data_IF_182636318382
#
_entry.id   IF_182636318382
#
_cell.length_a   1.000
_cell.length_b   1.000
_cell.length_c   1.000
_cell.angle_alpha   90.00
_cell.angle_beta   90.00
_cell.angle_gamma   90.00
#
_symmetry.space_group_name_H-M   'P 1'
#
loop_
_entity.id
_entity.type
_entity.pdbx_description
1 polymer ?
#
# COMPACT_ATOMS: atom_id res chain seq x y z
N UNK A 1 2.42 -2.61 40.89
CA UNK A 1 3.12 -1.96 40.39
C UNK A 1 4.55 -2.55 40.45
N UNK A 2 4.45 -3.63 41.14
CA UNK A 2 6.07 -4.39 41.79
C UNK A 2 6.27 -5.80 41.63
N UNK A 3 5.40 -6.17 39.77
CA UNK A 3 5.81 -7.51 39.43
C UNK A 3 6.06 -7.55 37.90
N UNK A 4 5.86 -5.69 37.39
CA UNK A 4 5.86 -5.97 35.93
C UNK A 4 8.09 -5.90 35.61
N UNK A 5 8.82 -6.17 36.78
CA UNK A 5 10.20 -5.60 36.25
C UNK A 5 11.01 -7.12 36.74
N UNK A 6 10.01 -7.74 37.19
CA UNK A 6 11.17 -9.35 37.22
C UNK A 6 10.82 -9.98 35.77
N UNK A 7 9.76 -9.88 35.29
CA UNK A 7 10.16 -10.86 34.27
C UNK A 7 10.86 -10.50 32.92
N UNK A 8 11.21 -9.64 32.90
CA UNK A 8 11.73 -9.40 31.28
C UNK A 8 13.48 -10.48 31.29
N UNK A 9 14.14 -10.23 32.06
CA UNK A 9 15.52 -10.65 32.22
C UNK A 9 14.96 -12.42 32.69
N UNK A 10 14.17 -12.90 32.64
CA UNK A 10 14.06 -14.75 32.53
C UNK A 10 14.03 -15.01 31.52
N UNK A 11 13.02 -14.43 30.74
CA UNK A 11 12.88 -14.79 29.67
C UNK A 11 13.76 -14.67 28.33
N UNK A 12 14.90 -13.32 28.17
CA UNK A 12 16.13 -13.58 27.95
C UNK A 12 16.72 -14.75 28.03
N UNK A 13 17.15 -15.06 29.28
CA UNK A 13 18.37 -16.31 29.45
C UNK A 13 17.70 -17.43 28.96
N UNK A 14 16.61 -17.84 28.88
CA UNK A 14 15.68 -19.54 28.41
C UNK A 14 15.58 -18.92 27.54
N UNK A 15 15.40 -18.40 26.31
CA UNK A 15 15.80 -18.37 24.98
C UNK A 15 16.73 -18.66 24.20
N UNK A 16 18.07 -18.51 25.15
CA UNK A 16 19.51 -18.74 23.65
C UNK A 16 20.10 -19.84 24.69
N UNK A 17 18.88 -20.69 25.22
CA UNK A 17 19.29 -22.16 25.39
C UNK A 17 18.63 -22.97 25.07
N UNK A 18 17.31 -22.94 24.37
CA UNK A 18 16.28 -23.89 24.16
C UNK A 18 14.92 -23.47 23.61
N UNK A 19 13.70 -24.48 23.39
CA UNK A 19 12.57 -23.87 22.89
C UNK A 19 11.85 -22.88 23.03
N UNK A 20 11.44 -21.87 22.65
CA UNK A 20 10.69 -20.76 23.30
C UNK A 20 9.57 -21.22 24.06
N UNK A 21 9.67 -20.37 25.51
CA UNK A 21 8.62 -20.50 26.27
C UNK A 21 7.41 -20.20 25.38
N UNK A 22 6.61 -21.25 26.51
CA UNK A 22 4.59 -21.60 25.63
C UNK A 22 4.42 -20.16 25.22
N UNK A 23 4.73 -19.27 26.28
CA UNK A 23 4.06 -17.84 26.15
C UNK A 23 4.68 -17.07 24.72
N UNK A 24 5.86 -17.35 24.70
CA UNK A 24 5.86 -16.19 23.49
C UNK A 24 5.25 -17.11 22.13
N UNK A 25 4.99 -18.14 22.03
CA UNK A 25 4.04 -18.63 20.70
C UNK A 25 2.52 -18.24 20.94
N UNK A 26 2.10 -17.98 22.30
CA UNK A 26 0.98 -17.73 22.30
C UNK A 26 1.06 -15.95 22.00
N UNK A 27 1.83 -15.45 22.58
CA UNK A 27 1.85 -13.64 22.03
C UNK A 27 2.12 -13.82 20.88
N UNK A 28 3.24 -14.29 20.16
CA UNK A 28 3.15 -14.11 18.42
C UNK A 28 1.87 -14.47 17.91
N UNK A 29 0.99 -15.51 18.33
CA UNK A 29 -0.21 -15.67 17.90
C UNK A 29 -1.25 -14.59 17.62
N UNK A 30 -1.40 -14.26 19.45
CA UNK A 30 -2.15 -13.12 19.22
C UNK A 30 -1.69 -11.36 18.48
N UNK A 31 -0.39 -11.43 18.65
CA UNK A 31 0.08 -10.24 17.72
C UNK A 31 0.38 -10.75 16.30
N UNK A 32 -0.05 -11.67 15.68
CA UNK A 32 -0.17 -12.31 14.00
C UNK A 32 -1.68 -12.00 14.31
N UNK A 33 -2.71 -12.41 14.97
CA UNK A 33 -4.18 -12.22 14.77
C UNK A 33 -4.58 -10.80 14.89
N UNK A 34 -4.26 -10.01 15.51
CA UNK A 34 -4.08 -8.34 15.75
C UNK A 34 -3.64 -8.06 14.38
N UNK A 35 -2.50 -8.22 14.22
CA UNK A 35 -2.16 -7.86 12.65
C UNK A 35 -2.97 -8.35 11.43
N UNK A 36 -3.77 -9.94 11.67
CA UNK A 36 -4.52 -9.78 10.41
C UNK A 36 -5.80 -9.19 10.61
N UNK A 37 -6.40 -9.23 11.75
CA UNK A 37 -7.75 -8.33 11.81
C UNK A 37 -7.18 -6.64 12.23
N UNK A 38 -6.29 -6.23 12.05
CA UNK A 38 -5.80 -4.77 12.25
C UNK A 38 -6.38 -4.28 13.57
N UNK A 39 -6.23 -5.11 14.33
CA UNK A 39 -6.65 -4.50 15.99
C UNK A 39 -5.51 -3.99 16.60
N UNK A 40 -5.49 -2.55 16.86
CA UNK A 40 -4.57 -1.87 17.61
C UNK A 40 -5.24 -1.90 19.11
N UNK A 41 -4.61 -2.81 19.97
CA UNK A 41 -5.06 -2.81 21.54
C UNK A 41 -3.52 -2.13 22.25
N UNK A 42 -4.28 -1.86 23.60
CA UNK A 42 -3.18 -1.12 24.39
C UNK A 42 -2.29 -2.13 24.45
N UNK A 43 -2.12 -3.33 24.87
CA UNK A 43 -1.74 -4.21 24.84
C UNK A 43 -0.05 -4.64 23.34
N UNK A 44 -0.63 -4.14 22.60
CA UNK A 44 0.13 -4.40 21.54
C UNK A 44 1.62 -4.11 21.27
N UNK A 45 1.76 -2.58 21.77
CA UNK A 45 2.98 -2.14 21.81
C UNK A 45 3.97 -2.46 22.99
N UNK A 46 2.95 -3.12 24.24
CA UNK A 46 3.53 -4.30 25.32
C UNK A 46 4.47 -5.22 24.94
N UNK A 47 2.95 -6.07 24.33
CA UNK A 47 3.37 -7.65 23.68
C UNK A 47 4.65 -7.40 22.44
N UNK A 48 4.75 -6.38 21.85
CA UNK A 48 5.61 -6.44 20.74
C UNK A 48 6.76 -6.06 21.30
N UNK A 49 7.54 -5.38 22.58
CA UNK A 49 8.50 -5.08 23.19
C UNK A 49 9.09 -5.90 23.97
N UNK A 50 7.98 -7.35 24.24
CA UNK A 50 8.18 -8.29 25.21
C UNK A 50 9.00 -9.91 24.18
N UNK A 51 8.24 -9.83 22.59
CA UNK A 51 8.78 -10.68 22.30
C UNK A 51 10.18 -10.15 21.50
N UNK A 52 10.16 -8.94 20.68
CA UNK A 52 11.23 -8.73 19.62
C UNK A 52 12.50 -9.40 20.48
N UNK A 53 13.31 -8.83 21.72
CA UNK A 53 14.37 -9.38 22.21
C UNK A 53 14.80 -10.97 21.88
N UNK A 54 13.48 -11.98 21.70
CA UNK A 54 13.22 -13.14 21.89
C UNK A 54 13.31 -13.62 20.33
N UNK A 55 12.74 -12.91 19.55
CA UNK A 55 12.55 -13.17 17.87
C UNK A 55 14.23 -12.88 17.53
N UNK A 56 14.63 -11.37 17.90
CA UNK A 56 15.79 -11.04 17.41
C UNK A 56 16.87 -12.14 17.81
N UNK A 57 17.19 -12.67 19.14
CA UNK A 57 17.88 -13.38 19.85
C UNK A 57 18.25 -15.06 18.50
N UNK A 58 17.18 -15.57 17.91
CA UNK A 58 16.48 -16.50 16.85
C UNK A 58 17.76 -16.37 15.79
N UNK A 59 17.59 -15.01 15.11
CA UNK A 59 18.01 -14.72 14.02
C UNK A 59 16.85 -15.03 12.93
N UNK A 60 15.65 -15.66 12.93
CA UNK A 60 14.41 -16.10 12.00
C UNK A 60 14.10 -15.26 11.49
N UNK A 61 14.56 -15.14 10.15
CA UNK A 61 13.36 -14.24 9.14
C UNK A 61 12.64 -14.12 9.28
N UNK A 62 11.78 -15.37 9.32
CA UNK A 62 9.79 -15.36 9.32
C UNK A 62 9.43 -14.46 10.39
N UNK A 63 9.79 -14.53 11.81
CA UNK A 63 9.56 -13.71 12.77
C UNK A 63 9.80 -12.54 12.96
N UNK A 64 10.98 -12.00 12.26
CA UNK A 64 11.56 -10.80 12.13
C UNK A 64 10.76 -10.45 11.32
N UNK A 65 10.42 -10.48 10.00
CA UNK A 65 9.81 -10.33 9.27
C UNK A 65 8.30 -10.10 9.46
N UNK A 66 7.38 -10.77 10.29
CA UNK A 66 6.07 -10.84 10.78
C UNK A 66 6.24 -9.73 11.98
N UNK A 67 7.18 -9.41 12.86
CA UNK A 67 7.29 -8.07 13.46
C UNK A 67 7.62 -6.97 12.82
N UNK A 68 8.63 -6.74 12.15
CA UNK A 68 8.58 -5.57 11.08
C UNK A 68 7.38 -5.19 10.73
N UNK A 69 6.41 -6.02 9.86
CA UNK A 69 5.01 -5.63 9.45
C UNK A 69 3.82 -5.47 10.73
N UNK A 70 4.08 -6.22 11.71
CA UNK A 70 3.21 -5.20 13.11
C UNK A 70 3.56 -4.02 12.74
N UNK A 71 4.80 -3.60 13.27
CA UNK A 71 5.21 -2.32 13.62
C UNK A 71 5.11 -1.37 12.08
N UNK A 72 5.31 -1.51 11.16
CA UNK A 72 4.75 -1.02 10.05
C UNK A 72 3.44 -0.77 10.25
N UNK A 73 2.15 -1.76 10.35
CA UNK A 73 0.79 -1.64 10.42
C UNK A 73 0.37 -1.13 11.44
N UNK A 74 0.97 -0.59 13.02
CA UNK A 74 0.46 -0.37 14.23
C UNK A 74 1.41 0.74 14.34
N UNK A 75 2.09 1.44 13.58
CA UNK A 75 2.83 3.10 13.54
C UNK A 75 4.06 2.79 14.73
N UNK A 76 4.59 1.34 15.20
CA UNK A 76 5.19 1.45 15.98
C UNK A 76 6.83 1.91 15.35
N UNK A 77 7.21 2.14 14.42
CA UNK A 77 8.74 2.39 13.75
C UNK A 77 9.62 3.44 13.90
N UNK A 78 8.60 4.26 15.16
CA UNK A 78 9.62 5.16 15.96
C UNK A 78 10.12 4.22 17.21
N UNK A 79 9.56 3.18 17.64
CA UNK A 79 10.24 2.30 18.90
C UNK A 79 11.48 1.60 18.72
N UNK A 80 11.73 1.62 20.24
CA UNK A 80 13.18 1.79 19.82
C UNK A 80 13.66 0.15 19.57
N UNK A 81 12.23 -1.07 20.22
CA UNK A 81 12.61 -2.40 19.67
C UNK A 81 11.67 -2.44 18.24
N UNK A 82 10.95 -1.70 17.47
CA UNK A 82 11.05 -1.80 16.38
C UNK A 82 12.18 -1.24 15.32
N UNK A 83 12.98 -0.45 16.08
CA UNK A 83 14.57 0.02 15.28
C UNK A 83 15.58 -1.22 15.43
N UNK A 84 15.27 -1.90 16.70
CA UNK A 84 16.46 -3.37 17.09
C UNK A 84 15.71 -4.50 16.21
N UNK A 85 14.76 -4.40 16.05
CA UNK A 85 14.00 -5.55 14.70
C UNK A 85 14.40 -5.34 13.35
N UNK A 86 14.38 -4.45 12.83
CA UNK A 86 14.96 -4.00 11.44
C UNK A 86 16.60 -3.78 11.57
N UNK A 87 16.89 -3.68 12.25
CA UNK A 87 18.37 -3.97 12.83
C UNK A 87 18.99 -5.78 12.32
N UNK A 88 17.83 -6.03 13.16
CA UNK A 88 18.41 -7.75 13.33
C UNK A 88 18.18 -7.81 11.71
N UNK A 89 17.25 -7.90 11.10
CA UNK A 89 16.58 -7.90 9.76
C UNK A 89 18.21 -7.93 8.85
N UNK A 90 18.69 -6.47 8.66
CA UNK A 90 19.54 -6.37 8.10
C UNK A 90 20.65 -7.77 8.67
N UNK A 91 20.95 -7.20 9.45
CA UNK A 91 21.89 -8.35 9.88
C UNK A 91 22.01 -9.84 9.52
N UNK A 92 20.81 -10.19 9.64
CA UNK A 92 20.16 -11.79 9.26
C UNK A 92 20.61 -11.91 7.23
N UNK A 93 20.78 -10.53 6.75
CA UNK A 93 21.23 -10.53 5.22
C UNK A 93 22.44 -10.19 4.66
N UNK A 94 23.68 -9.63 5.98
CA UNK A 94 25.21 -9.60 5.26
C UNK A 94 25.77 -9.84 5.98
N UNK A 95 25.08 -11.19 6.86
CA UNK A 95 25.99 -12.54 7.67
C UNK A 95 26.60 -13.14 6.45
N UNK A 96 28.04 -12.85 6.73
CA UNK A 96 28.98 -13.53 5.32
C UNK A 96 28.73 -15.41 5.19
N UNK A 97 28.59 -16.24 7.36
CA UNK A 97 28.57 -17.36 7.18
C UNK A 97 27.93 -18.46 7.25
N UNK A 98 26.37 -17.83 6.50
CA UNK A 98 25.05 -19.30 6.58
C UNK A 98 24.54 -19.42 5.10
N UNK A 99 25.23 -19.18 4.62
CA UNK A 99 24.60 -18.92 3.11
C UNK A 99 24.56 -20.29 2.42
N UNK A 100 23.09 -20.57 2.59
CA UNK A 100 22.40 -20.85 1.10
C UNK A 100 21.11 -20.10 1.57
N UNK A 101 21.32 -18.83 0.58
CA UNK A 101 20.15 -18.15 0.08
C UNK A 101 18.79 -18.67 -0.30
N UNK A 102 17.57 -18.57 0.97
CA UNK A 102 16.30 -19.61 0.99
C UNK A 102 16.00 -19.40 -0.25
N UNK A 103 16.32 -20.43 -0.87
CA UNK A 103 15.58 -20.35 -2.36
C UNK A 103 14.55 -21.30 -2.66
N UNK A 104 13.38 -20.71 -3.13
CA UNK A 104 12.36 -21.47 -3.55
C UNK A 104 10.65 -20.48 -3.36
N UNK A 105 9.86 -21.10 -3.13
CA UNK A 105 8.29 -20.27 -2.90
C UNK A 105 8.44 -19.38 -1.95
N UNK A 106 8.78 -20.36 -0.71
CA UNK A 106 8.14 -19.62 0.75
C UNK A 106 9.21 -18.51 1.09
N UNK A 107 10.09 -18.39 0.83
CA UNK A 107 11.28 -17.09 0.64
C UNK A 107 11.13 -15.77 0.14
N UNK A 108 10.34 -16.42 -1.18
CA UNK A 108 10.25 -15.48 -2.20
C UNK A 108 8.96 -14.63 -1.62
N UNK A 109 7.66 -15.50 -1.00
CA UNK A 109 6.92 -14.86 -0.04
C UNK A 109 7.47 -14.25 1.74
N UNK A 110 8.44 -14.09 1.92
CA UNK A 110 8.72 -13.56 2.94
C UNK A 110 9.45 -12.54 2.50
N UNK A 111 10.53 -12.55 1.53
CA UNK A 111 10.72 -11.32 0.77
C UNK A 111 9.90 -9.90 0.51
N UNK A 112 8.76 -10.64 -0.14
CA UNK A 112 7.88 -10.03 -0.42
C UNK A 112 6.78 -9.37 0.71
N UNK A 113 6.77 -9.80 1.61
CA UNK A 113 6.35 -9.48 2.98
C UNK A 113 6.92 -8.58 3.94
N UNK A 114 8.44 -8.68 3.72
CA UNK A 114 9.50 -7.58 4.31
C UNK A 114 9.58 -6.66 3.16
N UNK A 115 9.78 -6.63 1.95
CA UNK A 115 9.87 -5.42 1.18
C UNK A 115 8.58 -4.20 1.63
N UNK A 116 7.41 -4.95 1.56
CA UNK A 116 6.55 -4.26 1.71
C UNK A 116 5.95 -3.57 3.37
N UNK A 117 6.26 -4.38 4.25
CA UNK A 117 6.68 -3.95 5.32
C UNK A 117 7.76 -2.63 5.69
N UNK A 118 9.05 -2.91 4.91
CA UNK A 118 9.79 -1.65 4.80
C UNK A 118 9.44 -0.46 4.21
N UNK A 119 8.40 -0.24 3.43
CA UNK A 119 7.91 0.96 2.16
C UNK A 119 6.89 1.52 2.66
N UNK A 120 5.98 0.85 3.37
CA UNK A 120 5.09 1.26 4.24
C UNK A 120 4.54 2.67 4.82
N UNK A 121 5.78 2.55 5.51
CA UNK A 121 6.11 3.70 6.29
C UNK A 121 6.64 4.87 5.88
N UNK A 122 6.14 6.37 6.11
CA UNK A 122 6.86 7.18 4.97
C UNK A 122 7.93 7.52 5.83
N UNK A 123 7.70 8.00 7.06
CA UNK A 123 9.17 8.01 7.88
C UNK A 123 10.00 7.97 7.56
N UNK A 124 11.11 9.38 7.76
CA UNK A 124 12.52 8.98 7.61
C UNK A 124 13.19 7.93 8.31
N UNK A 125 13.77 7.10 8.24
CA UNK A 125 14.64 6.07 8.47
C UNK A 125 15.55 5.65 8.28
N UNK A 126 16.77 5.60 8.91
CA UNK A 126 18.39 5.32 8.04
C UNK A 126 18.51 3.65 8.19
N UNK A 127 17.81 3.08 9.59
CA UNK A 127 17.72 2.16 10.00
C UNK A 127 17.02 1.11 8.90
N UNK A 128 15.77 1.74 8.77
CA UNK A 128 14.71 0.88 7.89
C UNK A 128 15.18 0.72 6.04
N UNK A 129 15.62 2.13 5.75
CA UNK A 129 16.47 2.27 4.35
C UNK A 129 17.81 1.40 4.24
N UNK A 130 18.58 1.07 5.39
CA UNK A 130 19.44 0.28 5.15
C UNK A 130 19.07 -1.23 5.42
N UNK A 131 17.82 -2.10 5.92
CA UNK A 131 17.22 -2.81 6.30
C UNK A 131 16.42 -3.25 4.89
N UNK A 132 15.75 -1.97 3.71
CA UNK A 132 15.44 -2.03 2.64
C UNK A 132 17.03 -2.74 1.56
N UNK A 133 17.28 -1.86 1.31
CA UNK A 133 18.71 -2.05 0.91
C UNK A 133 19.21 -3.44 0.86
N UNK A 134 19.68 -4.34 2.06
CA UNK A 134 20.32 -5.45 2.03
C UNK A 134 18.74 -6.26 1.60
N UNK A 135 17.37 -6.43 2.15
CA UNK A 135 16.28 -7.50 1.29
C UNK A 135 16.37 -7.17 -0.16
N UNK A 136 16.80 -6.23 -0.90
CA UNK A 136 16.74 -6.41 -2.31
C UNK A 136 18.42 -6.36 -2.88
N UNK A 137 19.23 -6.30 -2.09
CA UNK A 137 20.91 -6.73 -2.25
C UNK A 137 20.84 -8.53 -2.19
N UNK A 138 20.15 -9.28 -0.70
CA UNK A 138 19.94 -10.29 -0.94
C UNK A 138 18.94 -11.07 -1.65
N UNK A 139 17.82 -10.26 -2.48
CA UNK A 139 16.88 -11.08 -3.15
C UNK A 139 17.94 -11.02 -4.86
N UNK A 140 18.69 -9.55 -4.92
CA UNK A 140 19.32 -9.55 -6.17
C UNK A 140 20.46 -10.84 -6.01
N UNK A 141 21.38 -11.05 -4.88
CA UNK A 141 22.16 -12.34 -5.05
C UNK A 141 21.57 -13.47 -5.26
N UNK A 142 20.63 -13.79 -5.23
CA UNK A 142 19.34 -15.14 -5.11
C UNK A 142 19.08 -15.47 -6.59
N UNK A 143 18.67 -14.34 -7.45
CA UNK A 143 17.54 -14.01 -8.27
C UNK A 143 18.63 -13.32 -9.50
N UNK A 144 19.29 -12.76 -9.60
CA UNK A 144 20.02 -11.37 -9.98
C UNK A 144 20.77 -12.03 -11.60
N UNK A 145 21.29 -13.34 -11.72
CA UNK A 145 21.16 -13.75 -12.53
C UNK A 145 20.03 -14.39 -13.85
N UNK A 146 18.74 -14.66 -12.83
CA UNK A 146 17.61 -14.98 -13.72
C UNK A 146 16.47 -14.51 -13.03
N UNK A 147 16.24 -13.01 -13.10
CA UNK A 147 15.19 -12.44 -13.26
C UNK A 147 14.02 -12.97 -12.97
N UNK A 148 13.78 -13.98 -14.25
CA UNK A 148 12.26 -14.58 -14.97
C UNK A 148 11.85 -16.00 -13.84
N UNK A 149 13.03 -16.23 -12.51
CA UNK A 149 12.76 -16.87 -11.54
C UNK A 149 12.07 -16.20 -10.60
N UNK A 150 11.61 -15.12 -10.48
CA UNK A 150 10.73 -14.22 -9.45
C UNK A 150 9.87 -14.54 -10.03
N UNK A 151 8.80 -14.93 -8.72
CA UNK A 151 7.30 -15.52 -9.02
C UNK A 151 6.65 -13.68 -9.09
N UNK A 152 5.68 -13.64 -9.81
CA UNK A 152 4.97 -12.39 -9.90
C UNK A 152 4.54 -11.51 -8.84
N UNK A 153 4.17 -11.87 -7.69
CA UNK A 153 4.00 -11.27 -6.83
C UNK A 153 5.58 -10.71 -6.16
N UNK A 154 6.61 -11.43 -6.04
CA UNK A 154 8.30 -10.42 -5.25
C UNK A 154 8.14 -9.98 -6.20
N UNK A 155 8.18 -9.85 -7.81
CA UNK A 155 8.87 -8.83 -9.28
C UNK A 155 7.80 -7.77 -8.73
N UNK A 156 6.55 -7.87 -8.37
CA UNK A 156 5.72 -6.62 -8.33
C UNK A 156 6.32 -5.58 -6.79
N UNK A 157 6.46 -6.76 -5.66
CA UNK A 157 6.52 -6.01 -4.79
C UNK A 157 8.19 -5.20 -5.01
N UNK A 158 9.58 -6.25 -5.88
CA UNK A 158 10.68 -4.93 -5.95
C UNK A 158 9.82 -3.93 -6.59
N UNK A 159 9.30 -3.97 -7.60
CA UNK A 159 8.79 -2.86 -8.32
C UNK A 159 8.14 -1.39 -8.00
N UNK A 160 7.28 -2.08 -6.78
CA UNK A 160 6.96 -0.67 -5.93
C UNK A 160 7.59 -0.37 -4.84
N UNK A 161 8.62 -1.44 -4.05
CA UNK A 161 9.91 -1.16 -3.03
C UNK A 161 11.09 -0.29 -4.30
N UNK A 162 10.93 -0.05 -5.38
CA UNK A 162 12.16 0.70 -6.11
C UNK A 162 11.20 2.15 -6.76
N UNK A 163 10.03 2.12 -6.96
CA UNK A 163 9.20 3.25 -7.02
C UNK A 163 9.32 4.18 -5.51
N UNK A 164 8.72 3.27 -4.63
CA UNK A 164 8.89 4.10 -3.18
C UNK A 164 10.30 5.19 -3.35
N UNK A 165 11.86 3.88 -3.26
CA UNK A 165 12.74 4.41 -3.08
C UNK A 165 13.07 5.87 -3.53
N UNK A 166 12.67 5.70 -5.00
CA UNK A 166 12.92 6.96 -6.34
C UNK A 166 11.64 8.03 -5.45
N UNK A 167 10.96 7.60 -5.12
CA UNK A 167 9.64 8.99 -4.74
C UNK A 167 9.73 9.55 -3.91
N UNK A 168 10.75 8.63 -2.66
CA UNK A 168 9.97 9.13 -1.41
C UNK A 168 11.31 9.01 -0.40
N UNK A 169 12.39 7.97 -0.80
CA UNK A 169 13.81 7.73 -0.27
C UNK A 169 14.81 8.29 -1.21
N UNK A 170 15.64 9.34 -1.22
CA UNK A 170 16.61 9.41 -1.73
C UNK A 170 17.71 9.02 -1.47
N UNK A 171 18.12 8.71 -0.39
CA UNK A 171 19.34 7.78 0.36
C UNK A 171 19.32 6.67 -0.11
N UNK A 172 17.99 5.99 0.15
CA UNK A 172 17.69 4.34 -0.13
C UNK A 172 18.01 4.36 -2.00
N UNK A 173 17.58 5.39 -2.23
CA UNK A 173 17.95 5.47 -3.61
C UNK A 173 19.30 5.60 -4.47
N UNK A 174 19.99 6.28 -3.76
CA UNK A 174 21.40 6.34 -3.71
C UNK A 174 22.04 5.09 -3.26
N UNK A 175 22.21 4.36 -2.13
CA UNK A 175 22.28 3.37 -1.78
C UNK A 175 22.39 1.85 -3.09
N UNK A 176 20.62 2.41 -3.89
CA UNK A 176 20.59 1.35 -4.87
C UNK A 176 21.49 1.55 -5.74
N UNK A 177 21.74 3.22 -5.73
CA UNK A 177 22.76 3.16 -7.19
C UNK A 177 23.83 2.06 -6.94
N UNK A 178 24.78 3.03 -5.80
CA UNK A 178 26.30 2.58 -5.10
C UNK A 178 26.45 1.13 -4.93
N UNK A 179 25.17 0.38 -4.65
CA UNK A 179 25.27 -1.01 -4.90
C UNK A 179 25.50 -1.54 -6.21
N UNK A 180 24.86 -1.34 -7.10
CA UNK A 180 24.81 -1.59 -8.69
C UNK A 180 23.48 -2.52 -8.57
N UNK A 181 22.57 -1.76 -8.07
CA UNK A 181 20.73 -2.46 -7.99
C UNK A 181 20.08 -2.39 -9.00
N UNK A 182 20.24 -1.16 -9.00
CA UNK A 182 19.29 -0.64 -10.46
C UNK A 182 19.42 -1.59 -11.68
N UNK A 183 20.10 -1.56 -12.27
CA UNK A 183 20.02 -2.56 -13.65
C UNK A 183 19.51 -3.94 -13.19
N UNK A 184 19.52 -4.30 -12.38
CA UNK A 184 18.51 -5.28 -11.71
C UNK A 184 17.35 -4.92 -11.63
N UNK A 185 16.62 -3.89 -11.03
CA UNK A 185 15.52 -3.57 -10.88
C UNK A 185 14.45 -2.99 -11.91
N UNK A 186 15.90 -2.16 -13.01
CA UNK A 186 15.23 -2.10 -14.13
C UNK A 186 14.88 -3.76 -15.25
N UNK A 187 15.10 -4.43 -15.14
CA UNK A 187 15.01 -5.81 -15.80
C UNK A 187 14.01 -6.30 -14.78
N UNK A 188 13.88 -6.36 -14.03
CA UNK A 188 12.34 -6.66 -12.92
C UNK A 188 11.03 -6.08 -13.37
N UNK A 189 11.34 -4.61 -13.54
CA UNK A 189 10.32 -3.72 -14.47
C UNK A 189 9.75 -4.31 -15.65
N UNK A 190 11.02 -4.63 -16.58
CA UNK A 190 10.45 -5.00 -17.49
C UNK A 190 9.71 -6.39 -17.63
N UNK A 191 9.48 -7.31 -16.62
CA UNK A 191 9.35 -8.62 -16.61
C UNK A 191 7.42 -8.27 -16.57
N UNK A 192 7.20 -8.59 -17.84
CA UNK A 192 5.48 -8.65 -18.31
C UNK A 192 4.93 -9.80 -17.20
N UNK A 193 3.95 -9.18 -16.51
CA UNK A 193 2.88 -10.18 -15.56
C UNK A 193 1.45 -10.33 -16.30
N UNK A 194 1.10 -11.42 -16.50
CA UNK A 194 0.08 -11.25 -16.87
C UNK A 194 -1.20 -10.74 -16.03
N UNK A 195 -1.93 -9.96 -15.97
CA UNK A 195 -2.99 -9.33 -15.28
C UNK A 195 -3.85 -10.40 -14.76
N UNK A 196 -4.00 -10.17 -14.14
CA UNK A 196 -5.07 -11.72 -13.63
C UNK A 196 -6.32 -11.00 -13.95
N UNK A 197 -7.36 -11.74 -14.40
CA UNK A 197 -8.72 -11.03 -15.12
C UNK A 197 -9.39 -10.71 -13.79
N UNK A 198 -10.31 -9.78 -13.85
CA UNK A 198 -11.07 -9.23 -12.63
C UNK A 198 -11.84 -9.85 -12.65
N UNK A 199 -12.37 -10.18 -11.39
CA UNK A 199 -13.54 -10.64 -10.18
C UNK A 199 -14.54 -10.53 -10.90
N UNK A 200 -15.79 -11.38 -11.02
CA UNK A 200 -17.45 -11.30 -11.63
C UNK A 200 -17.68 -9.79 -11.41
N UNK A 201 -17.54 -9.56 -10.03
CA UNK A 201 -17.91 -8.59 -9.65
C UNK A 201 -17.52 -6.80 -9.80
N UNK A 202 -16.44 -6.82 -9.12
CA UNK A 202 -15.57 -5.60 -9.52
C UNK A 202 -15.62 -6.04 -10.98
N UNK A 203 -15.53 -5.98 -12.24
CA UNK A 203 -16.20 -6.27 -13.47
C UNK A 203 -17.05 -5.12 -13.42
N UNK A 204 -18.35 -5.75 -12.82
CA UNK A 204 -19.88 -5.40 -13.53
C UNK A 204 -19.41 -3.52 -12.98
N UNK A 205 -19.36 -3.37 -11.91
CA UNK A 205 -19.00 -1.74 -11.24
C UNK A 205 -17.71 -0.79 -11.81
N UNK A 206 -16.98 -1.68 -12.84
CA UNK A 206 -16.73 -0.98 -13.78
C UNK A 206 -17.04 -0.62 -14.81
N UNK A 207 -17.69 -1.24 -15.53
CA UNK A 207 -18.48 -1.06 -16.64
C UNK A 207 -19.37 -0.84 -16.83
N UNK A 208 -20.45 0.06 -15.65
CA UNK A 208 -21.17 0.51 -15.37
C UNK A 208 -20.28 2.02 -14.86
N UNK A 209 -19.22 2.31 -14.34
CA UNK A 209 -18.37 3.95 -13.89
C UNK A 209 -18.13 4.24 -15.84
N UNK A 210 -17.69 3.34 -16.53
CA UNK A 210 -17.36 3.54 -17.58
C UNK A 210 -18.71 3.91 -18.89
N UNK A 211 -19.97 3.00 -18.71
CA UNK A 211 -20.86 3.38 -19.22
C UNK A 211 -21.12 5.04 -18.98
N UNK A 212 -21.32 5.08 -18.05
CA UNK A 212 -21.37 6.70 -17.59
C UNK A 212 -20.63 7.67 -17.99
N UNK A 213 -19.62 7.66 -17.68
CA UNK A 213 -18.05 8.24 -18.23
C UNK A 213 -18.60 8.66 -19.72
N UNK A 214 -18.84 7.30 -20.48
CA UNK A 214 -19.03 7.77 -22.18
C UNK A 214 -19.94 8.52 -21.94
N UNK A 215 -21.67 8.09 -21.57
CA UNK A 215 -23.03 8.86 -21.62
C UNK A 215 -22.58 10.82 -21.32
N UNK A 216 -21.30 11.05 -20.67
CA UNK A 216 -20.77 12.40 -20.16
C UNK A 216 -20.03 12.75 -21.30
N UNK A 217 -19.62 11.75 -22.15
CA UNK A 217 -18.51 12.14 -22.72
C UNK A 217 -17.72 12.05 -22.41
N UNK A 218 -16.57 11.91 -21.27
CA UNK A 218 -15.76 11.88 -20.67
C UNK A 218 -14.69 10.67 -21.18
N UNK A 219 -13.45 11.08 -22.07
CA UNK A 219 -13.18 9.90 -23.11
C UNK A 219 -11.88 9.48 -21.77
N UNK A 220 -11.75 8.15 -21.66
CA UNK A 220 -10.90 6.88 -20.06
C UNK A 220 -10.62 6.06 -20.97
N UNK A 221 -10.00 5.54 -20.48
CA UNK A 221 -9.45 3.80 -20.39
C UNK A 221 -9.27 3.34 -19.54
N UNK A 222 -9.98 2.02 -19.36
CA UNK A 222 -10.01 0.72 -18.22
C UNK A 222 -8.51 0.34 -18.20
N UNK A 223 -8.78 -0.47 -16.71
CA UNK A 223 -7.18 -1.42 -16.74
C UNK A 223 -6.21 -0.12 -17.53
N UNK A 224 -5.48 0.68 -17.37
CA UNK A 224 -4.25 1.06 -17.48
C UNK A 224 -3.26 0.80 -16.64
N UNK A 225 -1.69 0.32 -17.44
CA UNK A 225 -0.99 -0.67 -16.85
C UNK A 225 0.42 1.27 -16.36
N UNK A 226 0.20 1.50 -15.40
CA UNK A 226 0.77 2.34 -14.50
C UNK A 226 1.64 2.16 -13.70
N UNK A 227 3.03 1.39 -14.22
CA UNK A 227 3.96 0.27 -13.36
C UNK A 227 4.49 0.89 -12.17
N UNK A 228 4.64 0.32 -11.23
CA UNK A 228 3.89 -1.50 -11.00
C UNK A 228 2.05 -2.03 -10.60
N UNK A 229 1.42 -0.55 -10.58
CA UNK A 229 0.46 -0.87 -10.23
C UNK A 229 -0.77 -1.09 -11.58
N UNK A 230 -1.92 -1.86 -11.96
CA UNK A 230 -3.02 -1.00 -12.79
C UNK A 230 -3.88 -0.30 -12.46
N UNK A 231 -4.35 0.80 -13.05
CA UNK A 231 -5.51 1.80 -12.67
C UNK A 231 -6.49 1.46 -13.18
N UNK A 232 -7.85 1.46 -12.82
CA UNK A 232 -9.58 0.89 -12.81
C UNK A 232 -9.59 1.51 -13.70
N UNK A 233 -9.43 3.12 -13.76
CA UNK A 233 -9.85 4.33 -14.96
C UNK A 233 -9.34 5.22 -15.03
N UNK A 234 -8.11 5.25 -16.17
CA UNK A 234 -7.88 6.66 -16.60
C UNK A 234 -8.72 7.53 -16.85
N UNK A 235 -8.49 9.01 -16.80
CA UNK A 235 -9.47 10.27 -17.78
C UNK A 235 -8.16 10.81 -18.26
N UNK A 236 -8.54 11.02 -20.05
CA UNK A 236 -7.90 11.67 -20.58
C UNK A 236 -7.93 13.08 -20.50
N UNK A 237 -8.94 14.07 -20.24
CA UNK A 237 -9.15 15.53 -20.37
C UNK A 237 -9.05 16.44 -19.25
N UNK A 238 -7.89 15.77 -18.17
CA UNK A 238 -8.27 17.53 -17.50
C UNK A 238 -6.66 16.88 -16.25
N UNK A 239 -5.67 16.70 -17.27
CA UNK A 239 -4.49 16.19 -16.52
C UNK A 239 -4.42 14.97 -15.98
N UNK A 240 -3.52 14.39 -15.04
CA UNK A 240 -3.05 13.12 -14.58
C UNK A 240 -4.32 12.92 -13.83
N UNK A 241 -5.82 12.07 -13.93
CA UNK A 241 -6.67 11.90 -13.08
C UNK A 241 -7.15 10.41 -13.49
N UNK A 242 -7.21 9.38 -12.08
CA UNK A 242 -7.54 7.92 -12.28
C UNK A 242 -8.96 8.07 -11.29
N UNK A 243 -9.66 7.08 -11.54
CA UNK A 243 -10.55 6.91 -10.60
C UNK A 243 -10.52 5.47 -10.51
N UNK A 244 -10.00 5.04 -9.06
CA UNK A 244 -9.73 3.73 -8.69
C UNK A 244 -11.16 3.04 -7.63
N UNK A 245 -11.73 2.25 -7.57
CA UNK A 245 -12.90 1.26 -7.34
C UNK A 245 -13.03 -0.19 -6.73
N UNK A 246 -13.23 0.66 -5.48
CA UNK A 246 -12.56 -0.43 -3.92
C UNK A 246 -13.61 -1.36 -3.49
N UNK A 247 -12.96 -2.70 -3.89
CA UNK A 247 -13.89 -3.34 -3.47
C UNK A 247 -13.50 -3.39 -2.12
N UNK A 248 -14.71 -4.73 -1.65
CA UNK A 248 -13.91 -4.42 0.29
C UNK A 248 -13.04 -5.01 1.26
N UNK A 249 -12.21 -5.80 -0.04
CA UNK A 249 -11.00 -5.85 0.41
C UNK A 249 -9.87 -4.32 0.37
N UNK A 250 -10.27 -3.82 0.10
CA UNK A 250 -9.75 -2.31 0.39
C UNK A 250 -9.61 -1.68 1.49
N UNK A 251 -10.90 -2.43 2.51
CA UNK A 251 -11.11 -2.06 4.05
C UNK A 251 -10.85 -3.12 5.01
N UNK A 252 -10.47 -2.79 5.84
CA UNK A 252 -9.79 -2.92 7.35
C UNK A 252 -11.27 -3.48 8.05
N UNK A 253 -11.68 -4.63 7.95
CA UNK A 253 -12.51 -5.82 9.06
C UNK A 253 -13.65 -5.08 8.65
N UNK A 254 -14.16 -4.39 7.89
CA UNK A 254 -15.57 -3.92 7.66
C UNK A 254 -16.27 -2.47 8.02
N UNK A 255 -14.95 -1.62 8.31
CA UNK A 255 -14.81 -0.43 8.62
C UNK A 255 -14.80 0.53 7.19
N UNK A 256 -14.51 1.65 7.12
CA UNK A 256 -13.92 2.54 6.14
C UNK A 256 -12.92 3.15 6.28
N UNK A 257 -11.94 2.35 6.84
CA UNK A 257 -10.69 3.03 7.12
C UNK A 257 -9.69 1.65 6.52
N UNK A 258 -9.18 2.35 4.97
CA UNK A 258 -8.07 2.00 4.13
C UNK A 258 -7.23 0.69 4.57
N UNK A 259 -6.91 -0.14 4.05
CA UNK A 259 -6.25 -1.37 4.38
C UNK A 259 -4.32 -0.58 3.57
N UNK A 260 -3.33 -1.70 4.09
CA UNK A 260 -1.73 -0.88 3.68
C UNK A 260 -1.56 -0.63 2.61
N UNK A 261 -2.06 -2.03 1.80
CA UNK A 261 -1.79 -2.29 0.19
C UNK A 261 -2.58 -0.88 -0.70
N UNK A 262 -3.62 -0.47 -0.46
CA UNK A 262 -4.69 0.73 -1.23
C UNK A 262 -3.88 1.79 -0.78
N UNK A 263 -3.81 1.87 0.68
CA UNK A 263 -3.34 3.45 1.19
C UNK A 263 -1.79 3.61 0.62
N UNK A 264 -1.11 2.37 0.34
CA UNK A 264 0.48 2.62 -0.41
C UNK A 264 0.49 3.01 -1.59
N UNK A 265 -0.48 2.07 -2.37
CA UNK A 265 -0.90 2.67 -3.88
C UNK A 265 -1.56 3.56 -4.16
N UNK A 266 -2.33 4.49 -3.52
CA UNK A 266 -3.02 5.43 -3.63
C UNK A 266 -1.88 6.33 -3.17
N UNK A 267 -0.91 6.51 -2.30
CA UNK A 267 0.07 7.37 -1.69
C UNK A 267 1.21 7.70 -3.30
N UNK A 268 1.68 6.42 -3.58
CA UNK A 268 2.85 6.33 -4.51
C UNK A 268 2.17 7.02 -5.84
N UNK A 269 1.09 6.80 -6.44
CA UNK A 269 0.02 7.39 -7.33
C UNK A 269 0.26 8.85 -7.49
N UNK A 270 -0.30 9.55 -6.03
CA UNK A 270 0.04 10.92 -5.76
C UNK A 270 0.67 11.33 -5.96
N UNK A 271 1.96 10.58 -5.68
CA UNK A 271 3.45 11.62 -5.57
C UNK A 271 4.00 11.55 -6.92
N UNK A 272 3.26 10.54 -7.87
CA UNK A 272 3.91 10.48 -9.40
C UNK A 272 2.95 11.57 -9.82
N UNK A 273 2.24 12.28 -9.29
CA UNK A 273 1.15 13.53 -9.61
C UNK A 273 -0.04 13.03 -10.18
N UNK A 274 -0.74 11.72 -9.80
CA UNK A 274 -1.80 11.55 -10.16
C UNK A 274 -3.00 12.09 -8.98
N UNK A 275 -4.01 12.77 -9.38
CA UNK A 275 -5.39 12.39 -8.79
C UNK A 275 -6.48 11.47 -8.71
N UNK A 276 -6.20 11.04 -7.77
CA UNK A 276 -7.00 9.70 -7.79
C UNK A 276 -7.07 9.62 -6.71
N UNK A 277 -8.91 9.95 -7.51
CA UNK A 277 -10.18 9.53 -7.07
C UNK A 277 -11.10 8.21 -6.26
N UNK A 278 -11.38 7.81 -5.94
CA UNK A 278 -11.88 6.37 -4.64
C UNK A 278 -13.69 6.30 -5.14
N UNK A 279 -13.89 5.08 -5.43
CA UNK A 279 -15.27 5.16 -5.17
C UNK A 279 -15.47 3.49 -4.02
N UNK A 280 -16.26 3.76 -3.38
CA UNK A 280 -16.54 2.33 -2.34
C UNK A 280 -17.19 1.66 -3.06
N UNK A 281 -17.30 0.23 -3.00
CA UNK A 281 -18.29 -0.59 -3.23
C UNK A 281 -19.65 -0.86 -2.89
N UNK A 282 -19.57 -0.14 -1.70
CA UNK A 282 -21.06 0.33 -0.69
C UNK A 282 -21.56 1.58 -0.83
N UNK A 283 -20.93 2.67 -1.67
CA UNK A 283 -21.02 3.74 -2.20
C UNK A 283 -22.02 4.36 -3.47
N UNK A 284 -21.59 3.04 -4.33
CA UNK A 284 -21.95 3.20 -5.78
C UNK A 284 -23.89 3.04 -6.06
N UNK A 285 -24.56 4.00 -6.41
CA UNK A 285 -25.83 4.27 -5.95
C UNK A 285 -25.91 2.98 -7.45
N UNK A 286 -27.26 2.38 -6.68
CA UNK A 286 -28.70 1.34 -7.74
C UNK A 286 -29.20 2.15 -8.91
N UNK A 287 -29.75 3.13 -9.00
CA UNK A 287 -29.87 4.20 -9.96
C UNK A 287 -29.32 4.43 -11.20
N UNK A 288 -29.18 4.71 -12.34
CA UNK A 288 -28.82 5.36 -13.34
C UNK A 288 -28.23 6.21 -13.39
N UNK A 289 -29.89 7.36 -12.93
CA UNK A 289 -29.71 8.99 -12.76
C UNK A 289 -28.48 9.18 -11.73
N UNK A 290 -28.95 8.62 -10.41
CA UNK A 290 -27.89 8.49 -9.18
C UNK A 290 -27.04 8.54 -9.49
N UNK A 291 -26.59 7.86 -10.39
CA UNK A 291 -24.61 7.30 -11.25
C UNK A 291 -24.07 8.57 -11.74
N UNK A 292 -25.41 9.37 -12.44
CA UNK A 292 -25.06 9.92 -13.84
C UNK A 292 -24.34 10.96 -12.54
N UNK A 293 -25.01 11.69 -11.15
CA UNK A 293 -24.84 12.64 -10.92
C UNK A 293 -23.44 12.70 -9.70
N UNK A 294 -23.48 11.38 -9.42
CA UNK A 294 -22.35 10.75 -8.25
C UNK A 294 -21.10 11.20 -9.51
N UNK A 295 -21.24 10.50 -10.78
CA UNK A 295 -19.61 10.15 -10.89
C UNK A 295 -19.65 11.93 -11.66
N UNK A 296 -20.59 12.95 -12.22
CA UNK A 296 -21.03 14.29 -12.68
C UNK A 296 -19.96 15.24 -10.98
N UNK A 297 -20.57 14.45 -10.26
CA UNK A 297 -19.97 15.29 -8.56
C UNK A 297 -18.41 14.99 -8.68
N UNK A 298 -18.04 13.49 -9.02
CA UNK A 298 -16.81 12.85 -8.71
C UNK A 298 -15.62 14.02 -9.67
N UNK A 299 -16.29 14.26 -10.77
CA UNK A 299 -15.41 15.05 -11.82
C UNK A 299 -15.31 16.03 -11.36
N UNK A 300 -15.93 17.14 -10.81
CA UNK A 300 -15.88 18.53 -10.10
C UNK A 300 -15.47 18.50 -8.75
N UNK A 301 -15.09 17.54 -7.71
CA UNK A 301 -14.45 17.05 -6.51
C UNK A 301 -13.14 16.81 -6.74
N UNK A 302 -12.29 17.81 -5.35
CA UNK A 302 -11.19 17.63 -5.04
C UNK A 302 -10.51 15.94 -4.73
N UNK A 303 -9.83 15.04 -5.65
CA UNK A 303 -9.33 14.00 -5.08
C UNK A 303 -8.80 13.86 -3.73
N UNK A 304 -8.88 13.08 -3.20
CA UNK A 304 -8.12 13.14 -1.67
C UNK A 304 -6.85 13.66 -1.88
N UNK A 305 -5.93 14.01 -0.66
CA UNK A 305 -4.54 14.32 -0.93
C UNK A 305 -4.16 13.18 -0.78
N UNK A 306 -2.53 13.41 -0.38
CA UNK A 306 -1.36 12.13 -0.27
C UNK A 306 -1.88 10.63 0.32
N UNK A 307 -2.48 11.49 1.76
CA UNK A 307 -2.49 10.10 2.47
C UNK A 307 -3.93 9.91 2.21
N UNK A 308 -3.90 8.49 1.94
CA UNK A 308 -6.11 7.79 2.22
C UNK A 308 -5.64 6.99 3.68
N UNK A 309 -6.24 7.65 4.67
CA UNK A 309 -6.52 7.31 6.18
C UNK A 309 -7.75 6.41 5.95
N UNK A 310 -9.09 7.52 5.51
CA UNK A 310 -10.45 6.90 5.62
C UNK A 310 -11.39 6.62 4.61
N UNK A 311 -12.00 6.23 4.07
CA UNK A 311 -13.34 6.64 3.09
C UNK A 311 -14.09 7.37 3.84
N UNK A 312 -14.17 8.85 2.84
CA UNK A 312 -15.30 9.73 2.95
C UNK A 312 -16.28 9.20 1.82
N UNK A 313 -17.66 9.18 2.16
CA UNK A 313 -18.73 9.20 0.79
C UNK A 313 -18.48 10.45 0.10
N UNK A 314 -18.73 10.33 -0.92
CA UNK A 314 -18.44 11.75 -2.11
C UNK A 314 -19.26 12.81 -1.63
N UNK A 315 -20.58 12.43 -1.36
CA UNK A 315 -21.82 13.16 -0.82
C UNK A 315 -21.14 14.60 0.74
N UNK A 316 -20.40 13.77 0.95
CA UNK A 316 -20.03 14.33 2.23
C UNK A 316 -18.44 14.99 1.91
N UNK A 317 -17.51 15.14 0.80
CA UNK A 317 -17.12 15.81 -0.19
C UNK A 317 -16.86 17.42 0.21
N UNK A 318 -16.59 17.87 -0.35
CA UNK A 318 -16.78 19.78 -0.70
C UNK A 318 -16.59 19.47 -1.96
N UNK A 319 -17.18 20.30 -2.47
CA UNK A 319 -16.73 20.62 -4.00
C UNK A 319 -15.73 21.60 -4.07
N UNK A 320 -15.03 21.23 -5.11
CA UNK A 320 -14.27 22.84 -5.62
C UNK A 320 -15.42 23.76 -5.91
N UNK A 321 -14.94 25.15 -5.21
CA UNK A 321 -15.16 25.69 -6.01
C UNK A 321 -14.63 26.75 -6.95
N UNK A 322 -15.85 26.72 -7.91
CA UNK A 322 -15.23 26.83 -9.33
C UNK A 322 -14.39 29.01 -9.09
N UNK A 323 -13.27 29.26 -8.08
CA UNK A 323 -12.59 30.41 -8.38
C UNK A 323 -11.67 30.09 -7.50
N UNK A 324 -9.86 30.06 -8.45
CA UNK A 324 -8.74 30.26 -7.91
C UNK A 324 -7.86 28.94 -8.41
N UNK A 325 -6.51 29.09 -9.26
CA UNK A 325 -6.12 30.36 -9.80
C UNK A 325 -5.71 29.18 -11.25
N UNK A 326 -5.83 29.51 -12.81
CA UNK A 326 -4.71 29.19 -13.09
C UNK A 326 -5.29 28.65 -14.97
N UNK A 327 -6.52 28.46 -15.19
CA UNK A 327 -7.47 28.39 -16.29
C UNK A 327 -7.80 29.72 -16.86
N UNK A 328 -7.11 30.05 -17.89
CA UNK A 328 -7.19 31.10 -19.07
C UNK A 328 -8.73 31.45 -19.14
N UNK A 329 -9.23 32.99 -19.55
CA UNK A 329 -10.74 32.77 -19.87
C UNK A 329 -11.44 32.10 -21.02
N UNK A 330 -10.90 31.04 -21.31
CA UNK A 330 -11.33 30.17 -23.10
C UNK A 330 -11.97 29.23 -22.13
N UNK A 331 -11.84 28.56 -21.07
CA UNK A 331 -12.74 26.91 -20.37
C UNK A 331 -13.91 27.55 -20.30
N UNK A 332 -13.79 28.41 -19.48
CA UNK A 332 -15.25 28.97 -17.63
C UNK A 332 -16.60 28.92 -19.03
N UNK A 333 -16.59 29.28 -20.00
CA UNK A 333 -17.71 29.17 -21.55
C UNK A 333 -18.12 28.25 -21.80
N UNK A 334 -17.71 27.28 -21.47
CA UNK A 334 -18.45 25.80 -21.68
C UNK A 334 -18.83 24.82 -20.47
N UNK A 335 -18.13 24.92 -19.29
CA UNK A 335 -19.22 24.83 -17.92
C UNK A 335 -20.33 24.95 -17.45
N UNK A 336 -20.22 26.71 -17.93
CA UNK A 336 -21.82 27.02 -17.53
C UNK A 336 -22.86 26.73 -18.71
N UNK A 337 -22.34 26.50 -19.57
CA UNK A 337 -23.48 25.84 -21.06
C UNK A 337 -23.98 24.75 -20.25
N UNK A 338 -23.42 23.34 -19.64
CA UNK A 338 -24.05 22.50 -19.14
C UNK A 338 -25.00 22.84 -18.12
N UNK A 339 -25.26 23.75 -17.49
CA UNK A 339 -26.74 24.21 -16.43
C UNK A 339 -27.68 24.47 -17.15
N UNK A 340 -27.58 24.85 -18.39
CA UNK A 340 -28.65 25.75 -19.32
C UNK A 340 -29.41 23.89 -20.15
N UNK A 341 -28.74 23.24 -20.02
CA UNK A 341 -28.79 22.16 -20.97
C UNK A 341 -28.91 20.91 -20.25
N UNK A 342 -29.39 21.12 -19.13
CA UNK A 342 -30.14 19.83 -18.13
C UNK A 342 -31.81 20.23 -18.44
N UNK A 343 -32.75 19.21 -18.54
CA UNK A 343 -34.04 18.88 -19.24
C UNK A 343 -34.64 19.90 -17.77
N UNK A 344 -35.28 20.87 -17.83
CA UNK A 344 -35.71 21.50 -17.01
C UNK A 344 -36.86 20.81 -16.65
N UNK A 345 -37.50 20.78 -15.46
CA UNK A 345 -38.34 19.89 -14.85
C UNK A 345 -39.74 20.68 -15.26
N UNK A 346 -40.65 20.82 -16.06
CA UNK A 346 -41.79 21.79 -16.59
C UNK A 346 -42.26 20.47 -16.23
N UNK A 347 -43.47 21.22 -15.24
CA UNK A 347 -44.72 20.73 -15.32
C UNK A 347 -44.97 19.55 -15.02
N UNK A 348 -45.77 19.08 -13.68
CA UNK A 348 -47.20 17.85 -13.03
C UNK A 348 -47.88 19.01 -13.61
N UNK A 349 -48.86 18.76 -14.09
CA UNK A 349 -50.58 19.18 -14.06
C UNK A 349 -51.14 18.87 -13.04
N UNK A 350 -52.16 19.48 -12.49
CA UNK A 350 -52.57 19.68 -10.81
C UNK A 350 -53.59 18.29 -10.60
#
# INVERSE_FOLDING_TARGET
TAGETALVPTVQAVAAKGRPPRIFNSVMTFLSACGRLNILTADVPRLFEFVGPVVRAREDLGYLTALAQLAAKFGLGEQAEAKAVLQSVRDCFEAPARRRSPHGYSSQVTYGQLLLALIFDEAESRTRDNALLAAVSAVHASYGATPEALNEQLARQLQVAALSCRLERPEAQRGLEERGLVPFLEKVRELEHEVAPLTKVSSQQHLQVSGILQELRVKHRLEERLLPYVADVRLFRSGPRLIEIDGPLHFVGGTSRYDMKSSLKHRLLSKQGWKVHHIAWNDWPAQHHSRMNYVARLLRSQAPGRHLGEYRPLETQPLERAGAPGVGPGDEDQALRWEEQLPGSEGAPA
#
